data_IF_234582059517
#
_entry.id   IF_234582059517
#
_cell.length_a   1.000
_cell.length_b   1.000
_cell.length_c   1.000
_cell.angle_alpha   90.00
_cell.angle_beta   90.00
_cell.angle_gamma   90.00
#
_symmetry.space_group_name_H-M   'P 1'
#
loop_
_entity.id
_entity.type
_entity.pdbx_description
1 polymer ?
#
# COMPACT_ATOMS: atom_id res chain seq x y z
N UNK A 1 -20.36 -9.41 8.02
CA UNK A 1 -19.65 -8.74 6.87
C UNK A 1 -18.30 -7.96 7.68
N UNK A 2 -17.02 -8.81 7.28
CA UNK A 2 -16.21 -8.49 7.21
C UNK A 2 -15.44 -6.87 7.22
N UNK A 3 -15.40 -6.17 8.24
CA UNK A 3 -15.34 -4.55 7.99
C UNK A 3 -13.75 -4.19 7.21
N UNK A 4 -13.24 -4.09 6.17
CA UNK A 4 -12.61 -3.73 5.65
C UNK A 4 -11.97 -2.19 5.73
N UNK A 5 -10.92 -1.97 5.46
CA UNK A 5 -9.95 -0.60 5.73
C UNK A 5 -10.50 0.38 5.21
N UNK A 6 -11.17 0.14 3.20
CA UNK A 6 -11.82 1.23 2.40
C UNK A 6 -13.80 1.17 2.97
N UNK A 7 -14.09 0.15 3.25
CA UNK A 7 -15.71 0.33 4.15
C UNK A 7 -15.30 1.29 5.68
N UNK A 8 -14.40 1.15 5.86
CA UNK A 8 -14.15 1.72 7.52
C UNK A 8 -14.16 3.33 6.71
N UNK A 9 -13.53 3.82 5.92
CA UNK A 9 -13.34 5.50 5.70
C UNK A 9 -14.31 5.11 4.98
N UNK A 10 -15.44 4.57 4.69
CA UNK A 10 -16.63 5.09 3.69
C UNK A 10 -16.17 5.12 2.33
N UNK A 11 -15.87 3.90 1.84
CA UNK A 11 -14.88 3.96 0.21
C UNK A 11 -15.48 3.00 -0.05
N UNK A 12 -15.21 2.90 -1.44
CA UNK A 12 -15.32 1.41 -2.14
C UNK A 12 -14.13 1.21 -2.22
N UNK A 13 -14.10 -0.31 -2.34
CA UNK A 13 -12.62 -0.81 -2.61
C UNK A 13 -12.34 -0.87 -4.22
N UNK A 14 -11.27 0.64 -4.13
CA UNK A 14 -10.84 1.06 -5.62
C UNK A 14 -9.25 1.19 -5.55
N UNK A 15 -8.21 0.53 -6.35
CA UNK A 15 -6.83 1.47 -6.31
C UNK A 15 -7.21 2.85 -6.68
N UNK A 16 -7.78 3.18 -7.47
CA UNK A 16 -8.21 4.75 -7.84
C UNK A 16 -9.40 5.62 -6.70
N UNK A 17 -8.86 5.79 -5.84
CA UNK A 17 -9.66 6.59 -4.58
C UNK A 17 -9.61 8.63 -4.61
N UNK A 18 -10.25 8.80 -4.61
CA UNK A 18 -10.41 10.48 -3.99
C UNK A 18 -9.88 10.23 -2.45
N UNK A 19 -8.89 11.10 -2.59
CA UNK A 19 -7.51 11.33 -1.82
C UNK A 19 -8.58 12.37 -0.33
N UNK A 20 -9.20 13.62 -1.08
CA UNK A 20 -9.59 14.61 -0.86
C UNK A 20 -11.13 13.74 -0.17
N UNK A 21 -11.73 13.33 -0.53
CA UNK A 21 -12.64 12.92 0.31
C UNK A 21 -12.80 11.66 1.44
N UNK A 22 -11.80 10.59 1.11
CA UNK A 22 -11.02 10.22 2.11
C UNK A 22 -10.64 11.01 3.36
N UNK A 23 -10.10 11.96 2.98
CA UNK A 23 -9.29 12.71 4.18
C UNK A 23 -10.76 13.56 4.96
N UNK A 24 -11.50 14.09 4.11
CA UNK A 24 -13.09 14.84 4.75
C UNK A 24 -13.74 13.36 5.78
N UNK A 25 -13.48 12.29 5.32
CA UNK A 25 -14.05 11.04 6.31
C UNK A 25 -13.77 10.47 7.40
N UNK A 26 -12.44 10.44 7.13
CA UNK A 26 -11.20 10.50 8.31
C UNK A 26 -11.39 11.56 9.24
N UNK A 27 -11.21 12.64 8.92
CA UNK A 27 -11.58 13.93 9.91
C UNK A 27 -13.20 13.82 10.64
N UNK A 28 -13.91 13.68 9.82
CA UNK A 28 -15.55 13.86 10.35
C UNK A 28 -15.68 12.67 11.66
N UNK A 29 -15.12 10.77 10.82
CA UNK A 29 -15.09 10.01 11.92
C UNK A 29 -13.95 10.12 13.07
N UNK A 30 -12.96 11.21 12.75
CA UNK A 30 -12.45 11.09 14.18
C UNK A 30 -12.89 12.09 15.15
N UNK A 31 -13.45 13.35 14.64
CA UNK A 31 -14.39 14.33 15.49
C UNK A 31 -15.58 13.16 16.19
N UNK A 32 -16.44 12.55 15.32
CA UNK A 32 -17.23 11.64 16.11
C UNK A 32 -17.09 10.78 17.44
N UNK A 33 -15.61 10.19 17.48
CA UNK A 33 -15.33 9.02 17.82
C UNK A 33 -14.44 9.83 19.53
N UNK A 34 -14.34 10.81 19.81
CA UNK A 34 -13.49 11.79 20.78
C UNK A 34 -13.80 11.31 22.19
N UNK A 35 -12.66 10.43 22.80
CA UNK A 35 -12.95 9.75 23.98
C UNK A 35 -12.79 10.52 25.08
N UNK A 36 -13.36 11.99 25.17
CA UNK A 36 -13.98 12.96 25.86
C UNK A 36 -15.16 12.70 26.23
N UNK A 37 -16.23 12.18 25.27
CA UNK A 37 -17.57 11.88 25.24
C UNK A 37 -18.04 10.50 26.24
N UNK A 38 -17.20 9.91 26.71
CA UNK A 38 -17.61 8.18 27.43
C UNK A 38 -16.51 8.62 28.69
N UNK A 39 -17.88 8.73 29.30
CA UNK A 39 -17.93 8.75 30.89
C UNK A 39 -17.57 6.80 31.83
N UNK A 40 -17.44 6.11 30.62
CA UNK A 40 -17.55 4.51 31.20
C UNK A 40 -15.94 4.21 30.21
N UNK A 41 -14.97 3.50 31.39
CA UNK A 41 -13.34 3.10 31.12
C UNK A 41 -13.95 2.04 29.86
N UNK A 42 -14.72 1.09 29.89
CA UNK A 42 -14.58 0.14 28.67
C UNK A 42 -15.31 0.56 27.19
N UNK A 43 -15.99 1.26 27.50
CA UNK A 43 -16.62 2.47 26.10
C UNK A 43 -15.39 3.10 25.64
N UNK A 44 -14.58 3.77 26.92
CA UNK A 44 -13.67 4.52 26.37
C UNK A 44 -11.88 3.97 25.74
N UNK A 45 -11.83 2.55 26.50
CA UNK A 45 -11.14 1.57 25.64
C UNK A 45 -11.29 0.80 24.50
N UNK A 46 -12.80 1.41 24.06
CA UNK A 46 -13.34 0.54 22.92
C UNK A 46 -12.88 1.62 21.74
N UNK A 47 -13.34 2.91 21.93
CA UNK A 47 -13.18 4.30 21.73
C UNK A 47 -11.46 4.29 20.61
N UNK A 48 -10.37 4.13 21.68
CA UNK A 48 -9.30 4.15 21.62
C UNK A 48 -9.19 3.19 20.19
N UNK A 49 -9.69 2.00 20.10
CA UNK A 49 -9.15 0.75 19.59
C UNK A 49 -9.92 0.98 18.24
N UNK A 50 -11.12 2.22 17.96
CA UNK A 50 -11.97 2.06 16.99
C UNK A 50 -10.90 3.17 16.11
N UNK A 51 -10.65 4.58 17.10
CA UNK A 51 -9.50 5.78 16.50
C UNK A 51 -8.29 4.91 16.06
N UNK A 52 -7.42 4.05 16.35
CA UNK A 52 -6.50 3.13 16.53
C UNK A 52 -6.79 2.69 14.80
N UNK A 53 -7.90 1.80 14.65
CA UNK A 53 -7.81 0.83 13.76
C UNK A 53 -8.10 2.19 12.61
N UNK A 54 -8.96 3.36 12.19
CA UNK A 54 -9.36 4.25 11.53
C UNK A 54 -8.18 4.88 11.08
N UNK A 55 -7.11 4.82 11.77
CA UNK A 55 -6.00 5.60 11.84
C UNK A 55 -4.99 4.94 10.59
N UNK A 56 -4.80 3.79 11.09
CA UNK A 56 -4.33 2.71 10.08
C UNK A 56 -4.86 2.27 8.75
N UNK A 57 -6.38 2.22 8.84
CA UNK A 57 -6.70 2.69 7.36
C UNK A 57 -6.06 3.59 6.66
N UNK A 58 -6.48 4.63 7.14
CA UNK A 58 -6.10 5.62 6.04
C UNK A 58 -4.63 5.79 6.11
N UNK A 59 -3.47 5.52 6.52
CA UNK A 59 -2.18 5.38 6.54
C UNK A 59 -2.09 4.45 5.74
N UNK A 60 -2.60 3.26 5.62
CA UNK A 60 -2.56 2.35 4.47
C UNK A 60 -3.03 2.74 3.58
N UNK A 61 -3.82 3.51 2.98
CA UNK A 61 -4.78 3.81 1.77
C UNK A 61 -4.55 4.89 1.33
N UNK A 62 -4.10 5.90 2.18
CA UNK A 62 -3.10 7.02 1.56
C UNK A 62 -1.98 6.92 0.80
N UNK A 63 -0.97 5.82 0.66
CA UNK A 63 0.20 5.54 -0.06
C UNK A 63 -0.08 4.43 -1.09
N UNK A 64 -0.10 4.56 -2.25
CA UNK A 64 -0.44 4.14 -3.46
C UNK A 64 0.13 2.72 -3.75
N UNK A 65 1.50 2.14 -3.05
CA UNK A 65 1.74 1.32 -2.56
C UNK A 65 1.23 0.63 -1.64
N UNK A 66 0.75 0.65 -0.40
CA UNK A 66 -0.05 -0.39 0.73
C UNK A 66 -1.26 -0.16 0.17
N UNK A 67 -1.57 0.61 -0.19
CA UNK A 67 -3.49 0.74 -1.07
C UNK A 67 -2.96 -0.80 -1.71
N UNK A 68 -2.60 -0.60 -2.33
CA UNK A 68 -2.31 -1.94 -3.62
C UNK A 68 -2.00 -2.92 -2.91
N UNK A 69 -1.17 -3.10 -1.99
CA UNK A 69 -0.81 -4.50 -1.17
C UNK A 69 -2.23 -5.09 -0.55
N UNK A 70 -2.88 -3.50 0.43
CA UNK A 70 -3.82 -4.44 0.63
C UNK A 70 -4.77 -5.12 0.17
N UNK A 71 -5.44 -4.32 -1.52
CA UNK A 71 -6.07 -4.56 -2.45
C UNK A 71 -5.89 -6.67 -2.84
N UNK A 72 -4.69 -6.82 -2.74
CA UNK A 72 -3.70 -7.93 -3.48
C UNK A 72 -4.38 -8.85 -2.01
N UNK A 73 -4.14 -8.43 -0.55
CA UNK A 73 -4.78 -9.39 0.02
C UNK A 73 -5.67 -9.54 0.53
N UNK A 74 -6.95 -8.47 0.24
CA UNK A 74 -8.08 -8.49 -0.02
C UNK A 74 -8.64 -9.43 -1.05
N UNK A 75 -8.01 -9.35 -2.55
CA UNK A 75 -8.26 -10.76 -3.51
C UNK A 75 -7.48 -11.99 -3.42
N UNK A 76 -6.51 -12.36 -2.19
CA UNK A 76 -5.65 -13.19 -1.57
C UNK A 76 -4.83 -14.04 -2.98
N UNK A 77 -4.19 -12.77 -3.49
CA UNK A 77 -3.24 -13.74 -4.52
C UNK A 77 -1.80 -13.66 -3.98
N UNK A 78 -1.37 -14.80 -4.31
CA UNK A 78 -0.19 -15.28 -4.32
C UNK A 78 0.46 -15.96 -5.42
N UNK A 79 1.89 -14.85 -5.56
CA UNK A 79 2.73 -15.42 -6.38
C UNK A 79 3.31 -16.25 -6.38
N UNK A 80 3.73 -17.47 -7.44
CA UNK A 80 4.58 -18.38 -7.25
C UNK A 80 6.51 -18.26 -7.18
N UNK A 81 6.54 -18.87 -7.29
CA UNK A 81 8.35 -19.15 -6.50
C UNK A 81 9.10 -18.35 -8.20
N UNK A 82 9.06 -18.53 -9.24
CA UNK A 82 9.21 -18.76 -10.75
C UNK A 82 8.64 -17.20 -10.99
N UNK A 83 7.49 -16.90 -10.52
CA UNK A 83 7.54 -15.38 -10.77
C UNK A 83 8.49 -14.32 -10.16
N UNK A 84 8.61 -14.79 -8.45
CA UNK A 84 9.54 -14.01 -7.55
C UNK A 84 11.34 -14.11 -8.10
N UNK A 85 11.72 -15.13 -9.15
CA UNK A 85 12.82 -15.57 -8.86
C UNK A 85 13.27 -14.31 -10.42
N UNK A 86 11.86 -14.67 -11.29
CA UNK A 86 12.22 -13.64 -12.53
C UNK A 86 12.46 -11.80 -12.30
N UNK A 87 11.25 -11.56 -10.65
CA UNK A 87 11.52 -10.02 -10.36
C UNK A 87 12.86 -10.28 -9.96
N UNK A 88 13.85 -11.12 -9.44
CA UNK A 88 15.22 -10.55 -8.85
C UNK A 88 16.40 -10.87 -9.77
N UNK A 89 15.93 -11.74 -11.31
CA UNK A 89 16.19 -11.49 -12.30
C UNK A 89 16.47 -10.02 -12.78
N UNK A 90 15.02 -9.55 -13.14
CA UNK A 90 15.04 -8.27 -13.51
C UNK A 90 15.84 -6.54 -12.77
N UNK A 91 15.67 -6.91 -11.44
CA UNK A 91 16.38 -5.80 -10.59
C UNK A 91 17.70 -6.33 -10.25
N UNK A 92 18.12 -7.34 -10.33
CA UNK A 92 19.96 -7.37 -10.50
C UNK A 92 20.24 -6.50 -12.14
N UNK A 93 19.96 -6.48 -13.19
CA UNK A 93 20.08 -6.08 -13.92
C UNK A 93 19.88 -4.51 -14.37
N UNK A 94 19.52 -3.96 -13.25
CA UNK A 94 18.89 -2.55 -12.87
C UNK A 94 20.40 -2.00 -11.67
N UNK A 95 20.49 -3.06 -10.98
CA UNK A 95 21.33 -3.06 -9.96
C UNK A 95 22.93 -2.78 -10.57
N UNK A 96 23.67 -3.60 -11.57
CA UNK A 96 24.29 -3.61 -12.63
C UNK A 96 25.06 -2.23 -13.36
N UNK A 97 23.71 -1.61 -13.27
CA UNK A 97 24.14 0.04 -14.14
C UNK A 97 25.05 0.90 -13.42
N UNK A 98 25.74 1.53 -14.51
CA UNK A 98 26.42 2.42 -13.93
C UNK A 98 26.36 3.63 -13.05
N UNK A 99 24.97 3.55 -13.53
CA UNK A 99 24.31 4.28 -11.91
C UNK A 99 23.05 3.92 -11.55
N UNK A 100 23.09 3.29 -10.67
CA UNK A 100 22.22 2.01 -10.00
C UNK A 100 21.35 3.01 -9.13
N UNK A 101 21.74 4.39 -8.58
CA UNK A 101 20.66 5.07 -8.12
C UNK A 101 19.76 5.65 -9.23
N UNK A 102 19.98 5.83 -10.22
CA UNK A 102 19.28 6.74 -11.13
C UNK A 102 18.07 5.51 -11.59
N UNK A 103 18.52 4.54 -12.07
CA UNK A 103 18.14 3.15 -12.78
C UNK A 103 16.99 2.62 -11.89
N UNK A 104 17.45 2.41 -10.65
CA UNK A 104 16.60 2.13 -9.81
C UNK A 104 15.38 3.41 -9.58
N UNK A 105 15.34 4.14 -8.81
CA UNK A 105 14.37 5.67 -9.01
C UNK A 105 13.80 5.82 -10.42
N UNK A 106 13.93 5.22 -11.60
CA UNK A 106 13.72 5.34 -12.75
C UNK A 106 12.44 4.05 -12.86
N UNK A 107 13.10 2.90 -12.46
CA UNK A 107 12.21 1.80 -12.61
C UNK A 107 11.42 1.67 -11.97
N UNK A 108 11.49 2.34 -10.29
CA UNK A 108 10.17 2.79 -9.35
C UNK A 108 9.30 3.12 -10.04
N UNK A 109 9.35 4.38 -10.53
CA UNK A 109 8.43 5.03 -11.37
C UNK A 109 7.62 4.61 -12.29
N UNK A 110 8.52 3.59 -13.14
CA UNK A 110 7.72 2.75 -13.97
C UNK A 110 6.54 1.76 -12.81
N UNK A 111 7.14 1.12 -12.35
CA UNK A 111 6.64 0.75 -11.98
C UNK A 111 5.32 0.78 -11.02
N UNK A 112 5.34 2.10 -10.57
CA UNK A 112 4.43 2.81 -10.32
C UNK A 112 3.03 3.20 -11.16
N UNK A 113 3.38 3.70 -12.33
CA UNK A 113 2.48 3.73 -13.63
C UNK A 113 2.23 2.18 -13.88
N UNK A 114 2.85 1.31 -14.05
CA UNK A 114 2.20 0.00 -14.31
C UNK A 114 1.40 -0.18 -13.50
N UNK A 115 1.73 -0.50 -12.12
CA UNK A 115 0.74 -0.78 -11.08
C UNK A 115 -1.03 -0.13 -11.30
N UNK A 116 -0.66 0.74 -11.68
CA UNK A 116 -2.01 1.66 -11.98
C UNK A 116 -2.89 1.16 -12.84
N UNK A 117 -1.92 1.43 -14.20
CA UNK A 117 -2.33 0.69 -15.50
C UNK A 117 -3.61 -0.77 -15.39
N UNK A 118 -2.25 -1.48 -14.44
CA UNK A 118 -3.20 -3.19 -14.44
C UNK A 118 -4.36 -2.89 -13.41
N UNK A 119 -4.57 -2.25 -12.74
CA UNK A 119 -5.52 -1.89 -11.44
C UNK A 119 -6.55 -1.20 -12.48
N UNK A 120 -6.48 -0.24 -13.72
CA UNK A 120 -7.43 0.07 -14.40
C UNK A 120 -8.34 -0.70 -15.16
N UNK A 121 -7.23 -1.67 -15.55
CA UNK A 121 -7.85 -3.01 -16.85
C UNK A 121 -8.28 -4.09 -16.24
N UNK A 122 -8.40 -4.21 -14.62
CA UNK A 122 -8.67 -5.73 -14.20
C UNK A 122 -7.58 -6.54 -13.93
N UNK A 123 -6.59 -6.30 -14.32
CA UNK A 123 -5.30 -7.70 -14.11
C UNK A 123 -5.20 -7.68 -12.89
N UNK A 124 -5.40 -7.70 -11.93
CA UNK A 124 -4.59 -7.95 -10.71
C UNK A 124 -3.36 -9.00 -10.31
N UNK A 125 -3.60 -9.62 -10.80
CA UNK A 125 -2.05 -10.47 -11.19
C UNK A 125 -0.84 -9.86 -11.64
N UNK A 126 -1.07 -9.35 -12.46
CA UNK A 126 0.44 -8.35 -13.07
C UNK A 126 0.39 -6.84 -12.22
N UNK A 127 -0.54 -6.39 -11.50
CA UNK A 127 -0.85 -5.52 -10.61
C UNK A 127 0.07 -6.00 -9.22
N UNK A 128 -0.18 -7.08 -8.75
CA UNK A 128 0.50 -7.73 -7.64
C UNK A 128 1.96 -8.15 -8.35
N UNK A 129 2.42 -8.48 -9.36
CA UNK A 129 4.04 -8.65 -9.82
C UNK A 129 4.16 -7.35 -10.02
N UNK A 130 4.22 -6.05 -10.18
CA UNK A 130 4.49 -4.45 -10.30
C UNK A 130 4.68 -3.88 -8.63
N UNK A 131 3.81 -4.68 -7.70
CA UNK A 131 3.82 -4.07 -6.36
C UNK A 131 5.06 -4.44 -6.02
N UNK A 132 5.03 -6.21 -6.18
CA UNK A 132 6.30 -7.20 -5.58
C UNK A 132 7.65 -6.73 -6.08
N UNK A 133 7.90 -5.94 -6.91
CA UNK A 133 9.26 -5.35 -8.10
C UNK A 133 9.15 -4.17 -7.19
N UNK A 134 8.57 -3.54 -6.96
CA UNK A 134 8.29 -1.84 -6.25
C UNK A 134 8.71 -1.57 -4.60
N UNK A 135 8.46 -3.41 -4.12
CA UNK A 135 8.64 -3.46 -2.44
C UNK A 135 10.48 -4.18 -2.47
N UNK A 136 10.33 -4.74 -3.67
CA UNK A 136 12.06 -5.01 -3.57
C UNK A 136 13.15 -3.69 -4.18
N UNK A 137 12.80 -3.27 -5.05
CA UNK A 137 13.32 -1.81 -5.27
C UNK A 137 13.56 -0.86 -4.13
N UNK A 138 12.27 -0.87 -3.20
CA UNK A 138 12.37 0.06 -2.32
C UNK A 138 13.18 -0.46 -1.20
N UNK A 139 13.36 -1.74 -1.28
CA UNK A 139 14.70 -2.68 0.16
C UNK A 139 15.46 -2.00 -0.49
N UNK A 140 16.13 -2.24 -1.80
CA UNK A 140 17.54 -1.68 -2.35
C UNK A 140 17.48 -0.39 -2.35
N UNK A 141 17.04 0.18 -2.45
CA UNK A 141 16.76 2.18 -2.30
C UNK A 141 17.17 2.44 -1.05
N UNK A 142 16.33 1.63 -0.11
CA UNK A 142 16.63 2.13 1.67
C UNK A 142 18.02 1.73 1.79
N UNK A 143 18.72 0.46 1.32
CA UNK A 143 19.56 -0.21 1.81
C UNK A 143 20.71 0.31 1.38
N UNK A 144 20.70 1.32 0.69
CA UNK A 144 21.68 2.03 0.03
C UNK A 144 22.99 2.08 0.88
N UNK A 145 24.23 1.48 -0.48
CA UNK A 145 25.66 1.29 -0.14
C UNK A 145 25.68 -0.33 0.66
N UNK A 146 25.12 -1.68 -0.36
CA UNK A 146 25.46 -2.79 0.29
C UNK A 146 25.94 -3.49 -0.94
N UNK A 147 26.20 -3.30 -1.68
CA UNK A 147 26.08 -3.62 -3.72
C UNK A 147 27.88 -3.15 -3.46
N UNK A 148 28.83 -3.32 -2.74
CA UNK A 148 30.04 -3.02 -2.70
C UNK A 148 30.54 -4.53 -3.06
N UNK A 149 30.83 -4.82 -4.03
CA UNK A 149 31.50 -6.10 -4.72
C UNK A 149 32.85 -5.39 -5.47
#
# INVERSE_FOLDING_TARGET
>A
MSENYFTLLGLEVSFFIDLETMERNYVAMQSSMHPDCFSDLTKKESAVANIAKVNEAYSVLKSPLTRAEYILELNGIKLQNEDRNNLVSEVFDVCDAHDAESAITSEMSKCQELMGKFFEIGDIYQAALQVEKLKYLKKLNKSGAACSC
#
